data_IF_089990232966
#
_entry.id   IF_089990232966
#
_cell.length_a   1.000
_cell.length_b   1.000
_cell.length_c   1.000
_cell.angle_alpha   90.00
_cell.angle_beta   90.00
_cell.angle_gamma   90.00
#
_symmetry.space_group_name_H-M   'P 1'
#
loop_
_entity.id
_entity.type
_entity.pdbx_description
1 polymer ?
#
# COMPACT_ATOMS: atom_id res chain seq x y z
N UNK A 1 10.56 1.02 12.19
CA UNK A 1 11.34 1.29 10.77
C UNK A 1 12.28 0.47 11.10
N UNK A 2 12.88 0.13 12.01
CA UNK A 2 14.70 -0.73 11.85
C UNK A 2 14.58 -1.63 12.73
N UNK A 3 13.65 -2.33 13.32
CA UNK A 3 13.62 -2.67 14.32
C UNK A 3 14.53 -3.08 15.64
N UNK A 4 14.84 -2.23 15.88
CA UNK A 4 15.78 -1.51 17.02
C UNK A 4 15.12 -2.32 18.34
N UNK A 5 15.78 -2.55 19.17
CA UNK A 5 15.66 -3.70 20.53
C UNK A 5 14.55 -2.93 21.91
N UNK A 6 14.77 -1.44 21.47
CA UNK A 6 14.09 -0.41 22.42
C UNK A 6 15.10 -0.65 24.16
N UNK A 7 14.81 -0.10 25.22
CA UNK A 7 15.10 0.11 26.40
C UNK A 7 14.45 -1.25 27.08
N UNK A 8 14.95 -1.31 28.54
CA UNK A 8 14.05 -2.02 29.44
C UNK A 8 12.91 -1.09 30.10
N UNK A 9 12.06 -1.94 30.23
CA UNK A 9 10.64 -1.17 30.71
C UNK A 9 10.80 -1.16 32.33
N UNK A 10 11.61 -1.70 33.14
CA UNK A 10 11.52 -1.95 34.75
C UNK A 10 12.86 -1.07 34.67
N UNK A 11 12.99 -1.06 36.03
CA UNK A 11 14.51 -0.36 36.43
C UNK A 11 14.92 1.11 36.36
N UNK A 12 14.42 1.48 36.90
CA UNK A 12 14.75 3.23 36.84
C UNK A 12 15.03 3.86 35.07
N UNK A 13 13.87 3.16 33.65
CA UNK A 13 14.27 3.46 32.67
C UNK A 13 12.87 4.63 32.87
N UNK A 14 13.00 6.20 32.46
CA UNK A 14 12.41 6.64 32.58
C UNK A 14 12.12 7.60 31.32
N UNK A 15 10.80 7.21 30.46
CA UNK A 15 10.71 8.29 29.19
C UNK A 15 11.12 7.78 27.97
N UNK A 16 12.22 6.82 28.22
CA UNK A 16 12.79 6.23 26.70
C UNK A 16 12.79 4.78 26.19
N UNK A 17 11.71 4.18 26.92
CA UNK A 17 11.33 2.94 26.50
C UNK A 17 11.57 2.92 24.62
N UNK A 18 11.44 3.62 24.18
CA UNK A 18 11.12 4.05 22.74
C UNK A 18 12.33 4.58 21.88
N UNK A 19 13.40 4.81 22.62
CA UNK A 19 13.96 6.02 22.44
C UNK A 19 15.29 5.27 21.36
N UNK A 20 16.17 5.80 20.46
CA UNK A 20 16.89 5.30 19.54
C UNK A 20 18.11 4.84 20.66
N UNK A 21 18.68 5.37 21.42
CA UNK A 21 19.82 5.23 21.87
C UNK A 21 20.70 5.71 21.58
N UNK A 22 22.04 5.76 21.59
CA UNK A 22 23.28 6.48 21.03
C UNK A 22 23.22 7.04 19.91
N UNK A 23 23.29 8.14 18.87
CA UNK A 23 23.69 8.53 17.86
C UNK A 23 24.85 8.98 17.48
N UNK A 24 25.87 8.72 18.37
CA UNK A 24 27.47 9.01 17.54
C UNK A 24 28.05 8.67 18.56
N UNK A 25 29.55 8.60 18.32
CA UNK A 25 30.56 8.84 19.28
C UNK A 25 31.08 10.02 20.04
N UNK A 26 31.83 10.30 20.58
CA UNK A 26 32.45 11.30 21.36
C UNK A 26 33.19 12.86 20.57
N UNK A 27 34.40 12.71 20.26
CA UNK A 27 35.57 13.34 19.81
C UNK A 27 35.47 13.32 18.26
N UNK A 28 36.06 12.47 18.34
CA UNK A 28 36.19 12.15 16.59
C UNK A 28 35.67 10.70 16.16
N UNK A 29 34.29 10.93 15.18
CA UNK A 29 34.52 12.35 14.24
C UNK A 29 33.56 13.54 14.29
N UNK A 30 33.16 13.47 15.76
CA UNK A 30 32.04 14.65 16.59
C UNK A 30 30.80 14.99 15.37
N UNK A 31 30.63 14.08 14.84
CA UNK A 31 29.36 13.96 13.73
C UNK A 31 29.16 12.85 13.88
N UNK A 32 27.47 12.45 12.84
CA UNK A 32 26.58 11.73 13.07
C UNK A 32 26.64 11.06 11.32
N UNK A 33 27.15 9.56 11.54
CA UNK A 33 27.22 9.26 9.68
C UNK A 33 25.99 9.30 9.23
N UNK A 34 26.32 9.45 7.71
CA UNK A 34 25.06 9.50 6.73
C UNK A 34 24.98 8.37 6.11
N UNK A 35 23.49 7.77 6.47
CA UNK A 35 22.54 6.79 6.50
C UNK A 35 22.54 6.02 7.69
N UNK A 36 22.46 6.50 9.15
CA UNK A 36 22.58 6.09 9.95
C UNK A 36 20.96 6.33 10.05
N UNK A 37 20.14 4.93 10.75
CA UNK A 37 19.24 4.54 10.86
C UNK A 37 18.75 5.27 11.99
N UNK A 38 17.24 5.83 11.50
CA UNK A 38 16.67 7.18 11.95
C UNK A 38 15.25 6.79 12.22
N UNK A 39 14.53 7.32 12.89
CA UNK A 39 12.89 7.96 12.96
C UNK A 39 12.75 8.06 11.16
N UNK A 40 11.56 7.99 10.40
CA UNK A 40 11.73 8.73 9.27
C UNK A 40 10.20 8.00 8.35
N UNK A 41 9.62 8.39 7.60
CA UNK A 41 9.10 7.88 6.55
C UNK A 41 9.19 6.27 6.38
N UNK A 42 8.00 5.66 6.77
CA UNK A 42 8.18 4.21 6.42
C UNK A 42 7.03 3.65 5.43
N UNK A 43 7.25 2.75 4.17
CA UNK A 43 6.05 2.71 3.55
C UNK A 43 6.30 3.58 2.09
N UNK A 44 5.04 3.75 1.39
CA UNK A 44 4.94 4.67 -0.19
C UNK A 44 6.38 4.52 -0.95
N UNK A 45 6.58 3.16 -0.89
CA UNK A 45 8.35 3.12 -2.08
C UNK A 45 7.56 1.68 -2.81
N UNK A 46 8.12 1.81 -4.37
CA UNK A 46 7.98 0.37 -5.19
C UNK A 46 8.88 -0.41 -4.82
N UNK A 47 8.00 -1.66 -4.28
CA UNK A 47 8.93 -2.73 -3.71
C UNK A 47 8.62 -4.06 -4.87
N UNK A 48 9.34 -4.53 -5.33
CA UNK A 48 9.42 -6.05 -5.97
C UNK A 48 9.64 -6.95 -5.03
N UNK A 49 8.62 -7.83 -5.14
CA UNK A 49 8.61 -9.48 -5.14
C UNK A 49 9.17 -10.08 -6.29
N UNK A 50 10.22 -11.09 -6.41
CA UNK A 50 11.10 -11.66 -7.38
C UNK A 50 10.44 -13.43 -6.54
N UNK A 51 10.13 -13.82 -8.09
CA UNK A 51 10.56 -15.49 -8.05
C UNK A 51 8.91 -15.31 -6.98
N UNK A 52 8.04 -15.25 -7.66
CA UNK A 52 6.80 -15.45 -6.94
C UNK A 52 6.37 -16.86 -8.29
N UNK A 53 5.23 -17.74 -8.07
CA UNK A 53 4.70 -18.99 -8.67
C UNK A 53 3.40 -18.44 -8.93
N UNK A 54 3.18 -19.06 -10.39
CA UNK A 54 1.76 -18.35 -10.63
C UNK A 54 1.01 -20.20 -10.54
N UNK A 55 0.35 -20.20 -9.90
CA UNK A 55 -0.24 -21.72 -9.40
C UNK A 55 -1.11 -21.67 -10.35
N UNK A 56 -2.18 -20.95 -10.81
CA UNK A 56 -3.28 -21.03 -11.82
C UNK A 56 -3.75 -19.92 -12.50
N UNK A 57 -4.23 -19.94 -13.64
CA UNK A 57 -4.52 -18.69 -14.01
C UNK A 57 -6.16 -18.87 -15.03
N UNK A 58 -6.58 -17.89 -14.51
CA UNK A 58 -8.59 -18.19 -14.40
C UNK A 58 -8.75 -16.92 -15.86
N UNK A 59 -8.65 -17.34 -17.05
CA UNK A 59 -9.03 -16.39 -18.86
C UNK A 59 -10.30 -16.30 -18.65
N UNK A 60 -11.02 -16.57 -18.12
CA UNK A 60 -12.58 -16.27 -18.48
C UNK A 60 -12.99 -14.62 -17.51
N UNK A 61 -12.37 -15.02 -16.12
CA UNK A 61 -12.63 -13.98 -15.27
C UNK A 61 -10.91 -13.07 -15.33
N UNK A 62 -10.45 -13.18 -15.97
CA UNK A 62 -9.24 -12.61 -16.19
C UNK A 62 -7.73 -12.31 -14.72
N UNK A 63 -8.11 -13.42 -13.88
CA UNK A 63 -7.79 -13.52 -12.49
C UNK A 63 -6.46 -14.64 -12.47
N UNK A 64 -5.63 -13.40 -12.13
CA UNK A 64 -3.99 -14.72 -12.09
C UNK A 64 -4.25 -15.10 -10.84
N UNK A 65 -3.50 -16.45 -10.31
CA UNK A 65 -3.19 -16.81 -8.70
C UNK A 65 -1.69 -17.15 -8.63
N UNK A 66 -1.61 -16.02 -7.26
CA UNK A 66 0.20 -16.10 -7.30
C UNK A 66 0.31 -16.46 -5.70
N UNK A 67 1.24 -17.73 -5.78
CA UNK A 67 1.13 -18.24 -4.62
C UNK A 67 2.19 -16.77 -3.46
N UNK A 68 1.72 -16.86 -2.69
CA UNK A 68 2.54 -15.57 -1.67
C UNK A 68 2.09 -14.45 -1.31
N UNK A 69 2.51 -13.69 -1.18
CA UNK A 69 2.12 -11.86 -0.91
C UNK A 69 2.71 -10.74 -1.91
N UNK A 70 2.00 -10.03 -2.12
CA UNK A 70 2.16 -9.20 -2.99
C UNK A 70 2.32 -7.67 -2.95
N UNK A 71 2.95 -7.39 -2.89
CA UNK A 71 3.55 -5.78 -2.12
C UNK A 71 2.24 -4.60 -2.78
N UNK A 72 1.82 -3.97 -1.12
CA UNK A 72 0.45 -3.18 -1.82
C UNK A 72 -0.76 -3.27 -1.09
N UNK A 73 -1.58 -2.37 -1.14
CA UNK A 73 -3.30 -2.81 -0.68
C UNK A 73 -3.75 -3.67 -1.47
N UNK A 74 -5.15 -4.07 -1.26
CA UNK A 74 -6.17 -4.50 -1.95
C UNK A 74 -6.36 -3.77 -3.32
N UNK A 75 -6.81 -3.46 -4.24
CA UNK A 75 -7.09 -2.76 -5.44
C UNK A 75 -6.21 -1.94 -5.96
N UNK A 76 -5.02 -2.36 -5.58
CA UNK A 76 -3.62 -1.00 -6.00
C UNK A 76 -3.14 -1.72 -7.14
N UNK A 77 -2.86 -0.80 -8.14
CA UNK A 77 -2.04 -0.90 -9.33
C UNK A 77 -0.49 -1.90 -9.13
N UNK A 78 -0.69 -2.54 -9.92
CA UNK A 78 0.85 -3.84 -9.86
C UNK A 78 1.09 -4.05 -11.03
N UNK A 79 2.66 -4.30 -10.87
CA UNK A 79 3.35 -4.09 -12.50
C UNK A 79 3.96 -5.50 -12.50
N UNK A 80 3.28 -6.26 -13.37
CA UNK A 80 3.42 -7.80 -13.39
C UNK A 80 4.70 -7.83 -14.81
N UNK A 81 5.92 -8.66 -14.17
CA UNK A 81 6.68 -8.79 -15.53
C UNK A 81 7.59 -10.05 -15.40
N UNK A 82 7.93 -10.94 -16.16
CA UNK A 82 8.41 -12.46 -16.13
C UNK A 82 9.50 -12.74 -15.36
N UNK A 83 10.16 -13.03 -14.51
CA UNK A 83 11.02 -13.57 -13.45
C UNK A 83 12.64 -13.34 -14.39
N UNK A 84 13.38 -12.88 -13.82
CA UNK A 84 15.06 -12.51 -14.46
C UNK A 84 15.71 -14.11 -13.65
N UNK A 85 15.68 -14.12 -12.37
CA UNK A 85 16.30 -15.56 -12.40
C UNK A 85 15.89 -17.10 -12.10
N UNK A 86 14.79 -16.81 -12.88
CA UNK A 86 14.27 -18.16 -13.30
C UNK A 86 14.11 -18.28 -15.11
N UNK A 87 13.91 -19.27 -15.50
CA UNK A 87 13.66 -19.58 -16.76
C UNK A 87 12.03 -19.74 -17.14
N UNK A 88 11.97 -19.02 -18.23
CA UNK A 88 10.82 -19.03 -18.74
C UNK A 88 9.95 -20.53 -18.54
N UNK A 89 8.70 -21.18 -18.80
CA UNK A 89 8.70 -21.97 -18.90
C UNK A 89 8.63 -22.36 -20.62
N UNK A 90 8.99 -23.61 -20.52
CA UNK A 90 9.06 -23.71 -21.84
C UNK A 90 7.62 -23.88 -22.78
N UNK A 91 6.54 -24.24 -22.37
CA UNK A 91 5.41 -23.95 -22.65
C UNK A 91 4.40 -22.72 -23.18
N UNK A 92 5.50 -21.62 -22.30
CA UNK A 92 4.50 -20.11 -22.42
C UNK A 92 4.99 -19.75 -24.24
N UNK A 93 3.42 -19.06 -24.44
CA UNK A 93 3.67 -18.57 -26.18
C UNK A 93 4.56 -17.23 -25.98
N UNK A 94 5.40 -16.63 -26.98
CA UNK A 94 6.06 -16.12 -27.09
C UNK A 94 5.65 -15.03 -28.41
N UNK A 95 5.84 -13.89 -28.81
CA UNK A 95 5.93 -13.00 -27.62
C UNK A 95 4.40 -12.89 -26.55
N UNK A 96 3.36 -12.99 -26.68
CA UNK A 96 2.07 -13.20 -26.01
C UNK A 96 1.27 -14.48 -26.41
N UNK A 97 0.70 -14.49 -25.50
CA UNK A 97 -0.62 -15.38 -25.43
C UNK A 97 -2.10 -14.73 -25.60
N UNK A 98 -2.37 -14.12 -26.90
CA UNK A 98 -3.39 -13.35 -27.57
C UNK A 98 -4.46 -14.43 -26.71
N UNK A 99 -5.98 -13.89 -26.33
CA UNK A 99 -6.78 -14.41 -26.71
C UNK A 99 -7.80 -13.23 -27.15
N UNK A 100 -8.89 -14.12 -28.31
CA UNK A 100 -10.02 -12.86 -28.88
C UNK A 100 -10.54 -12.03 -27.70
N UNK A 101 -10.85 -11.50 -28.29
CA UNK A 101 -11.31 -10.38 -26.94
C UNK A 101 -12.55 -10.65 -26.72
N UNK A 102 -12.75 -11.47 -25.64
CA UNK A 102 -14.12 -11.88 -24.75
C UNK A 102 -14.30 -11.45 -23.42
N UNK A 103 -13.37 -9.84 -22.98
CA UNK A 103 -13.93 -9.52 -21.91
C UNK A 103 -14.88 -8.29 -21.88
N UNK A 104 -15.92 -9.20 -21.22
CA UNK A 104 -17.19 -8.13 -21.20
C UNK A 104 -17.41 -8.40 -19.67
N UNK A 105 -16.65 -7.49 -19.27
CA UNK A 105 -16.69 -6.43 -17.81
C UNK A 105 -17.72 -5.40 -17.83
N UNK A 106 -18.28 -5.33 -18.87
CA UNK A 106 -19.74 -3.98 -18.39
C UNK A 106 -20.70 -5.10 -17.33
N UNK A 107 -20.35 -4.73 -16.49
CA UNK A 107 -21.51 -4.93 -15.27
C UNK A 107 -21.57 -3.84 -14.60
N UNK A 108 -21.69 -2.56 -15.14
CA UNK A 108 -22.11 -1.16 -14.28
C UNK A 108 -23.43 -1.95 -13.66
N UNK A 109 -23.38 -1.59 -12.15
CA UNK A 109 -24.78 -1.88 -11.80
C UNK A 109 -25.26 -0.95 -11.81
N UNK A 110 -26.07 -0.67 -13.04
CA UNK A 110 -27.55 0.21 -13.01
C UNK A 110 -28.56 0.59 -11.55
N UNK A 111 -28.51 1.72 -11.61
CA UNK A 111 -29.54 2.27 -11.24
C UNK A 111 -30.84 1.72 -10.19
N UNK A 112 -30.51 1.70 -8.64
CA UNK A 112 -31.52 2.62 -8.32
C UNK A 112 -32.72 3.15 -8.26
N UNK A 113 -33.70 2.56 -7.52
CA UNK A 113 -35.11 3.23 -7.23
C UNK A 113 -34.92 4.31 -6.43
N UNK A 114 -35.59 5.47 -6.74
CA UNK A 114 -35.75 6.56 -5.82
C UNK A 114 -36.87 5.83 -4.89
N UNK A 115 -37.27 6.58 -3.29
CA UNK A 115 -38.20 6.76 -2.63
C UNK A 115 -38.82 7.89 -2.33
N UNK A 116 -39.25 8.66 -3.03
CA UNK A 116 -40.19 10.06 -2.47
C UNK A 116 -39.58 11.05 -1.27
N UNK A 117 -39.60 12.05 -1.50
CA UNK A 117 -39.73 13.57 -1.36
C UNK A 117 -40.83 14.19 -0.53
N UNK A 118 -40.36 14.37 1.16
CA UNK A 118 -41.51 14.90 1.32
C UNK A 118 -41.41 16.42 1.89
N UNK A 119 -41.45 17.88 0.95
CA UNK A 119 -41.38 18.98 1.48
C UNK A 119 -42.19 19.62 2.34
N UNK A 120 -41.19 20.41 3.44
CA UNK A 120 -41.75 21.01 3.89
C UNK A 120 -40.88 22.34 3.51
N UNK A 121 -41.88 23.74 3.46
CA UNK A 121 -41.24 25.05 2.73
C UNK A 121 -41.46 26.17 4.19
N UNK A 122 -40.58 26.72 4.24
CA UNK A 122 -40.67 28.48 4.47
C UNK A 122 -39.58 29.17 5.33
N UNK A 123 -39.58 30.11 5.06
CA UNK A 123 -38.61 31.28 5.61
C UNK A 123 -37.64 31.65 5.78
N UNK A 124 -36.93 31.76 5.08
CA UNK A 124 -36.29 33.72 5.25
C UNK A 124 -36.29 34.04 6.36
N UNK A 125 -35.21 34.22 7.27
CA UNK A 125 -35.22 35.25 8.07
C UNK A 125 -33.57 35.66 7.91
N UNK A 126 -33.00 36.61 7.07
CA UNK A 126 -32.04 37.62 7.63
C UNK A 126 -31.66 37.89 8.75
N UNK A 127 -30.37 37.77 9.47
CA UNK A 127 -30.12 38.91 10.35
C UNK A 127 -28.57 39.07 10.34
N UNK A 128 -27.95 39.83 10.26
CA UNK A 128 -27.08 40.53 10.96
C UNK A 128 -27.02 40.91 12.45
N UNK A 129 -25.59 40.98 12.36
CA UNK A 129 -24.51 40.90 13.88
C UNK A 129 -24.03 39.58 14.28
N UNK A 130 -22.77 40.79 15.00
CA UNK A 130 -22.02 41.15 15.51
C UNK A 130 -21.37 40.77 16.43
N UNK A 131 -19.77 40.93 16.35
CA UNK A 131 -18.81 41.19 17.32
C UNK A 131 -18.73 40.02 18.53
N UNK A 132 -17.64 39.25 18.75
CA UNK A 132 -17.25 38.26 20.14
C UNK A 132 -16.24 37.71 19.96
#
# INVERSE_FOLDING_TARGET
RHNFGGLRASHGVSVSHRSHGSTGQCQDPGNVFKGKKMAGHMGDRQRTQQNLEVVRTDDERGLIFVKGSVPGAKNAWLLVRDSVKVARHAEAPYPAGLKGAANSNDAAPADTPAEEAVVIDAAEATNSNGEG
#
